data_IF_304958973630
#
_entry.id   IF_304958973630
#
_cell.length_a   1.000
_cell.length_b   1.000
_cell.length_c   1.000
_cell.angle_alpha   90.00
_cell.angle_beta   90.00
_cell.angle_gamma   90.00
#
_symmetry.space_group_name_H-M   'P 1'
#
loop_
_entity.id
_entity.type
_entity.pdbx_description
1 polymer ?
#
# COMPACT_ATOMS: atom_id res chain seq x y z
N UNK A 1 -3.70 9.28 16.79
CA UNK A 1 -4.10 8.95 15.59
C UNK A 1 -2.62 8.29 14.88
N UNK A 2 -2.94 6.74 14.53
CA UNK A 2 -1.96 5.87 13.79
C UNK A 2 -2.05 5.98 12.39
N UNK A 3 -0.59 5.85 11.38
CA UNK A 3 -0.56 5.72 10.29
C UNK A 3 -0.50 4.29 10.14
N UNK A 4 -1.12 3.36 9.25
CA UNK A 4 -0.72 2.26 8.46
C UNK A 4 -0.09 2.38 7.02
N UNK A 5 1.45 2.22 7.24
CA UNK A 5 2.00 2.28 6.15
C UNK A 5 2.27 0.31 6.01
N UNK A 6 1.95 0.47 4.51
CA UNK A 6 1.74 -0.75 3.90
C UNK A 6 3.12 -0.91 3.14
N UNK A 7 4.33 -1.41 3.09
CA UNK A 7 5.32 -1.69 2.03
C UNK A 7 4.47 -3.48 0.93
N UNK A 8 4.32 -2.25 -0.25
CA UNK A 8 4.12 -3.05 -1.50
C UNK A 8 5.11 -3.84 -2.91
N UNK A 9 5.28 -4.39 -3.55
CA UNK A 9 6.12 -4.98 -4.64
C UNK A 9 5.29 -4.73 -6.06
N UNK A 10 5.90 -4.24 -6.89
CA UNK A 10 5.02 -3.96 -8.32
C UNK A 10 5.69 -5.73 -8.81
N UNK A 11 6.59 -5.78 -8.55
CA UNK A 11 7.17 -6.99 -8.81
C UNK A 11 8.03 -7.79 -7.79
N UNK A 12 8.01 -9.11 -8.16
CA UNK A 12 8.50 -10.33 -7.01
C UNK A 12 10.48 -9.91 -7.56
N UNK A 13 11.00 -9.49 -5.93
CA UNK A 13 11.99 -9.32 -5.79
C UNK A 13 12.77 -7.92 -6.42
N UNK A 14 11.36 -7.48 -6.54
CA UNK A 14 11.93 -5.39 -6.69
C UNK A 14 11.73 -5.04 -5.44
N UNK A 15 12.20 -3.35 -5.39
CA UNK A 15 12.22 -2.58 -4.32
C UNK A 15 10.74 -3.02 -3.70
N UNK A 16 10.48 -2.88 -2.67
CA UNK A 16 9.01 -2.01 -2.41
C UNK A 16 8.70 -0.35 -1.84
N UNK A 17 8.00 -0.36 -2.34
CA UNK A 17 6.69 0.90 -1.86
C UNK A 17 6.14 1.42 -0.59
N UNK A 18 5.67 2.24 -0.02
CA UNK A 18 5.33 2.51 0.71
C UNK A 18 3.72 2.88 0.35
N UNK A 19 2.89 2.79 1.00
CA UNK A 19 1.41 3.70 0.53
C UNK A 19 0.91 3.47 1.84
N UNK A 20 -0.25 4.21 2.24
CA UNK A 20 -0.99 4.45 3.14
C UNK A 20 -2.56 3.60 2.94
N UNK A 21 -2.64 3.50 3.92
CA UNK A 21 -4.29 2.98 3.79
C UNK A 21 -4.84 3.23 5.42
N UNK A 22 -6.54 3.31 5.34
CA UNK A 22 -7.34 3.36 6.19
C UNK A 22 -7.56 1.95 6.91
N UNK A 23 -7.59 0.61 6.26
CA UNK A 23 -8.49 -0.72 5.82
C UNK A 23 -7.46 -1.44 6.57
N UNK A 24 -7.40 -1.53 8.57
CA UNK A 24 -6.77 -2.52 9.30
C UNK A 24 -6.80 -4.08 8.69
N UNK A 25 -7.55 -4.45 8.01
CA UNK A 25 -8.01 -5.85 7.56
C UNK A 25 -6.88 -6.09 6.47
N UNK A 26 -5.59 -5.10 6.26
CA UNK A 26 -5.04 -5.55 5.09
C UNK A 26 -3.97 -6.53 5.63
N UNK A 27 -3.32 -7.30 5.29
CA UNK A 27 -2.40 -8.45 5.89
C UNK A 27 -0.81 -8.15 4.87
N UNK A 28 -0.02 -9.03 5.60
CA UNK A 28 1.09 -9.02 4.84
C UNK A 28 0.40 -10.80 3.88
N UNK A 29 0.97 -10.32 2.43
CA UNK A 29 0.03 -11.34 1.49
C UNK A 29 -0.65 -11.27 1.02
N UNK A 30 -1.40 -10.34 1.35
CA UNK A 30 -2.75 -9.66 0.58
C UNK A 30 -2.35 -9.08 -0.91
N UNK A 31 -3.49 -9.03 -1.87
CA UNK A 31 -3.33 -8.42 -2.82
C UNK A 31 -4.48 -6.93 -2.65
N UNK A 32 -3.20 -5.83 -3.04
CA UNK A 32 -3.96 -4.48 -3.19
C UNK A 32 -4.15 -3.25 -4.38
N UNK A 33 -4.95 -2.54 -4.54
CA UNK A 33 -4.78 -2.00 -6.32
C UNK A 33 -4.45 -0.59 -5.48
N UNK A 34 -3.47 -0.17 -6.21
CA UNK A 34 -2.78 1.39 -6.13
C UNK A 34 -2.78 2.27 -6.94
N UNK A 35 -2.44 3.63 -6.92
CA UNK A 35 -2.13 4.32 -8.26
C UNK A 35 -0.86 4.49 -8.00
N UNK A 36 -0.15 4.21 -9.39
CA UNK A 36 0.64 4.29 -9.84
C UNK A 36 1.33 5.15 -10.86
N UNK A 37 2.46 5.36 -11.19
CA UNK A 37 3.24 6.51 -12.08
C UNK A 37 2.62 8.21 -12.23
N UNK A 38 2.88 8.40 -12.77
CA UNK A 38 2.35 9.73 -12.99
C UNK A 38 1.12 10.33 -13.01
N UNK A 39 0.06 8.93 -14.12
CA UNK A 39 -1.30 9.69 -14.44
C UNK A 39 -2.03 8.23 -13.12
N UNK A 40 -1.54 7.65 -12.19
CA UNK A 40 -2.03 7.02 -10.99
C UNK A 40 -2.87 5.99 -11.58
N UNK A 41 -2.60 5.77 -13.21
CA UNK A 41 -2.81 4.28 -13.28
C UNK A 41 -3.12 3.43 -12.26
N UNK A 42 -4.12 2.43 -12.18
CA UNK A 42 -4.59 2.05 -11.24
C UNK A 42 -3.46 0.42 -11.43
N UNK A 43 -2.73 -0.25 -10.60
CA UNK A 43 -2.09 -1.61 -10.46
C UNK A 43 -2.40 -2.26 -9.22
N UNK A 44 -2.54 -3.46 -9.55
CA UNK A 44 -2.40 -4.56 -8.78
C UNK A 44 -0.78 -4.76 -7.66
N UNK A 45 -0.62 -4.58 -6.77
CA UNK A 45 0.66 -5.08 -6.08
C UNK A 45 0.33 -5.91 -5.17
N UNK A 46 1.03 -6.52 -4.50
CA UNK A 46 1.52 -7.31 -3.28
C UNK A 46 2.15 -6.82 -2.36
N UNK A 47 1.13 -6.72 -1.04
CA UNK A 47 1.47 -6.40 0.38
C UNK A 47 2.61 -7.24 1.69
N UNK A 48 3.81 -7.02 1.23
CA UNK A 48 4.69 -7.52 1.87
C UNK A 48 5.15 -7.21 3.53
N UNK A 49 4.73 -6.31 3.45
CA UNK A 49 4.77 -5.79 5.11
C UNK A 49 3.84 -4.53 5.32
N UNK A 50 3.59 -4.56 7.14
CA UNK A 50 2.52 -3.77 7.39
C UNK A 50 2.97 -3.51 8.72
N UNK A 51 2.99 -1.93 8.73
CA UNK A 51 3.75 -0.97 9.62
C UNK A 51 2.90 -0.16 10.53
N UNK A 52 2.67 0.05 11.68
CA UNK A 52 1.68 1.46 12.33
C UNK A 52 2.89 1.94 12.94
N UNK A 53 2.19 3.64 12.74
CA UNK A 53 3.54 4.54 12.94
C UNK A 53 2.38 5.76 13.61
N UNK A 54 3.05 6.39 14.53
CA UNK A 54 2.18 7.45 15.28
C UNK A 54 2.46 8.78 14.47
N UNK A 55 1.74 9.48 14.82
CA UNK A 55 1.75 10.87 13.79
C UNK A 55 3.68 11.33 13.56
N UNK A 56 4.15 11.28 15.19
CA UNK A 56 5.54 11.80 15.47
C UNK A 56 6.80 11.04 14.28
N UNK A 57 6.55 9.60 14.79
CA UNK A 57 7.04 8.63 14.40
C UNK A 57 7.57 7.79 12.78
N UNK A 58 6.46 8.80 11.62
CA UNK A 58 6.32 8.41 10.41
C UNK A 58 7.23 8.29 9.85
N UNK A 59 7.92 7.54 8.96
CA UNK A 59 9.06 7.60 7.85
C UNK A 59 9.37 8.28 6.98
N UNK A 60 8.15 9.05 6.97
CA UNK A 60 8.43 10.12 5.52
C UNK A 60 7.16 11.23 5.50
N UNK A 61 7.24 12.09 4.69
CA UNK A 61 5.93 13.21 4.76
C UNK A 61 4.74 12.12 3.92
N UNK A 62 3.62 12.37 4.91
CA UNK A 62 2.53 11.84 4.30
C UNK A 62 1.88 12.01 3.29
N UNK A 63 1.86 13.65 3.16
CA UNK A 63 1.62 13.93 1.93
C UNK A 63 2.32 13.57 0.75
N UNK A 64 3.59 12.80 0.69
CA UNK A 64 4.13 12.68 -0.98
C UNK A 64 3.38 11.18 -0.74
N UNK A 65 2.83 10.64 0.02
CA UNK A 65 2.33 9.24 -0.06
C UNK A 65 0.98 8.88 -0.51
N UNK A 66 0.98 8.15 -1.21
CA UNK A 66 -0.17 7.38 -1.88
C UNK A 66 -0.31 6.38 -1.25
N UNK A 67 -2.36 6.72 -1.56
CA UNK A 67 -3.38 5.64 -0.88
C UNK A 67 -3.54 4.49 -1.17
N UNK A 68 -3.38 3.39 -1.08
CA UNK A 68 -3.58 2.12 -1.21
C UNK A 68 -5.50 2.36 -1.40
N UNK A 69 -5.88 1.90 -3.07
CA UNK A 69 -7.42 2.40 -3.44
C UNK A 69 -7.95 1.63 -2.56
N UNK A 70 -8.16 0.36 -2.56
CA UNK A 70 -8.79 -1.19 -2.11
C UNK A 70 -7.90 -2.37 -1.93
N UNK A 71 -8.69 -3.26 -1.12
CA UNK A 71 -8.48 -4.63 -1.14
C UNK A 71 -8.95 -5.59 -2.16
N UNK A 72 -7.97 -6.01 -3.09
CA UNK A 72 -8.26 -6.69 -4.46
C UNK A 72 -9.43 -7.74 -3.55
N UNK A 73 -10.49 -8.18 -4.63
CA UNK A 73 -11.15 -9.05 -4.46
C UNK A 73 -11.17 -10.01 -5.80
N UNK A 74 -11.59 -11.39 -5.51
CA UNK A 74 -11.49 -12.69 -6.13
C UNK A 74 -11.86 -11.89 -7.69
N UNK A 75 -12.71 -11.22 -8.25
CA UNK A 75 -13.06 -10.36 -9.20
C UNK A 75 -12.25 -9.99 -10.23
N UNK A 76 -10.52 -9.08 -9.40
CA UNK A 76 -9.84 -8.34 -9.91
C UNK A 76 -8.93 -9.37 -10.21
N UNK A 77 -9.01 -10.52 -10.09
CA UNK A 77 -7.94 -11.44 -10.76
C UNK A 77 -8.38 -12.39 -12.04
N UNK A 78 -9.92 -12.02 -12.21
CA UNK A 78 -10.31 -13.09 -13.12
C UNK A 78 -11.00 -12.31 -14.17
#
# INVERSE_FOLDING_TARGET
MQFIFCSVTFDKGSKSYYYLTDDDSIEIGDFVLVPAGKDNHEVVVEVVDVEYFSEENVPLPIERIKQIIRKCRDKDFG
#
